data_IF_431278434537
#
_entry.id   IF_431278434537
#
_cell.length_a   1.000
_cell.length_b   1.000
_cell.length_c   1.000
_cell.angle_alpha   90.00
_cell.angle_beta   90.00
_cell.angle_gamma   90.00
#
_symmetry.space_group_name_H-M   'P 1'
#
loop_
_entity.id
_entity.type
_entity.pdbx_description
1 polymer ?
#
# COMPACT_ATOMS: atom_id res chain seq x y z
N UNK A 1 0.43 49.05 -46.63
CA UNK A 1 -1.10 48.59 -45.92
C UNK A 1 -1.29 49.72 -44.88
N UNK A 2 -2.66 50.48 -45.66
CA UNK A 2 -3.42 51.53 -44.44
C UNK A 2 -2.83 52.73 -43.99
N UNK A 3 -2.90 53.42 -44.26
CA UNK A 3 -3.33 55.05 -44.03
C UNK A 3 -4.65 55.05 -43.36
N UNK A 4 -4.56 55.83 -41.90
CA UNK A 4 -5.58 57.25 -42.67
C UNK A 4 -5.70 58.34 -41.54
N UNK A 5 -5.35 59.51 -41.93
CA UNK A 5 -5.58 60.84 -41.43
C UNK A 5 -6.70 61.58 -42.03
N UNK A 6 -7.81 62.12 -41.17
CA UNK A 6 -8.28 63.65 -41.31
C UNK A 6 -9.42 63.56 -42.07
N UNK A 7 -10.53 64.32 -41.24
CA UNK A 7 -11.58 65.06 -41.56
C UNK A 7 -12.75 64.54 -42.35
N UNK A 8 -14.27 64.39 -41.98
CA UNK A 8 -14.40 65.81 -41.57
C UNK A 8 -16.31 65.88 -41.79
N UNK A 9 -17.07 67.28 -41.54
CA UNK A 9 -18.16 67.89 -41.81
C UNK A 9 -19.31 66.94 -40.67
N UNK A 10 -19.54 68.11 -39.82
CA UNK A 10 -20.96 69.33 -39.72
C UNK A 10 -22.14 68.84 -40.76
N UNK A 11 -22.82 68.64 -40.53
CA UNK A 11 -24.18 68.59 -41.30
C UNK A 11 -24.52 70.00 -40.75
N UNK A 12 -24.73 70.69 -41.85
CA UNK A 12 -25.43 71.72 -42.50
C UNK A 12 -26.88 71.50 -42.28
N UNK A 13 -27.88 72.29 -41.70
CA UNK A 13 -28.64 73.14 -42.89
C UNK A 13 -29.97 73.10 -41.95
N UNK A 14 -30.10 74.46 -41.39
CA UNK A 14 -31.63 75.35 -41.81
C UNK A 14 -31.19 76.86 -41.95
N UNK A 15 -31.14 77.28 -43.19
CA UNK A 15 -31.20 78.74 -43.37
C UNK A 15 -32.41 79.61 -43.73
N UNK A 16 -32.28 80.85 -43.14
CA UNK A 16 -33.02 81.54 -43.72
C UNK A 16 -34.31 81.66 -44.17
N UNK A 17 -35.17 82.72 -43.05
CA UNK A 17 -35.98 84.18 -43.25
C UNK A 17 -35.22 85.14 -44.19
N UNK A 18 -35.17 85.85 -45.25
CA UNK A 18 -35.26 86.63 -45.52
C UNK A 18 -35.94 87.33 -47.27
N UNK A 19 -37.10 88.15 -47.05
CA UNK A 19 -37.74 88.75 -47.66
C UNK A 19 -38.29 89.86 -46.78
N UNK A 20 -38.17 91.47 -46.73
CA UNK A 20 -39.28 92.54 -46.96
C UNK A 20 -38.21 93.34 -46.80
N UNK A 21 -38.23 94.09 -48.04
CA UNK A 21 -37.47 95.85 -48.03
C UNK A 21 -38.09 96.67 -46.80
N UNK A 22 -36.95 97.35 -46.58
CA UNK A 22 -37.09 98.58 -45.63
C UNK A 22 -38.45 99.62 -45.31
N UNK A 23 -38.67 100.07 -45.07
CA UNK A 23 -39.25 101.24 -44.73
C UNK A 23 -38.82 102.00 -43.14
N UNK A 24 -37.93 103.14 -43.39
CA UNK A 24 -37.86 103.39 -42.30
C UNK A 24 -38.18 103.53 -41.15
N UNK A 25 -37.96 102.71 -39.98
CA UNK A 25 -38.34 103.05 -38.70
C UNK A 25 -37.10 103.67 -37.77
N UNK A 26 -37.15 104.98 -36.94
CA UNK A 26 -36.50 105.64 -36.32
C UNK A 26 -36.08 104.59 -35.07
N UNK A 27 -34.81 104.96 -34.96
CA UNK A 27 -33.54 104.32 -34.14
C UNK A 27 -34.83 104.58 -32.75
N UNK A 28 -35.65 103.42 -32.42
CA UNK A 28 -35.64 103.85 -30.87
C UNK A 28 -34.59 102.72 -30.35
N UNK A 29 -33.45 103.11 -30.13
CA UNK A 29 -32.52 102.29 -29.08
C UNK A 29 -33.55 102.09 -28.07
N UNK A 30 -33.68 100.58 -28.04
CA UNK A 30 -34.23 100.04 -27.09
C UNK A 30 -32.70 99.21 -26.66
N UNK A 31 -32.27 100.10 -25.69
CA UNK A 31 -31.61 100.17 -24.60
C UNK A 31 -31.88 99.03 -24.07
N UNK A 32 -31.06 97.88 -24.06
CA UNK A 32 -31.16 96.47 -23.30
C UNK A 32 -30.44 96.97 -22.57
N UNK A 33 -31.03 97.29 -21.15
CA UNK A 33 -30.27 97.46 -20.08
C UNK A 33 -29.30 96.00 -19.58
N UNK A 34 -28.11 96.60 -20.17
CA UNK A 34 -27.09 95.31 -19.81
C UNK A 34 -27.05 94.89 -18.27
N UNK A 35 -27.77 95.87 -17.40
CA UNK A 35 -27.74 95.67 -15.91
C UNK A 35 -27.97 94.61 -15.59
N UNK A 36 -29.46 94.65 -16.24
CA UNK A 36 -30.50 93.02 -16.11
C UNK A 36 -30.08 91.79 -16.32
N UNK A 37 -29.66 91.89 -17.80
CA UNK A 37 -28.75 91.01 -18.02
C UNK A 37 -27.26 90.18 -17.43
N UNK A 38 -26.74 91.20 -16.67
CA UNK A 38 -25.23 90.96 -16.20
C UNK A 38 -26.21 90.50 -14.85
N UNK A 39 -26.72 91.38 -14.49
CA UNK A 39 -27.27 90.76 -12.67
C UNK A 39 -28.03 88.96 -13.20
N UNK A 40 -28.61 88.80 -14.45
CA UNK A 40 -29.58 87.69 -14.47
C UNK A 40 -28.41 86.49 -14.66
N UNK A 41 -26.54 87.18 -15.31
CA UNK A 41 -26.19 85.96 -15.80
C UNK A 41 -24.98 86.06 -14.50
N UNK A 42 -24.73 87.20 -13.75
CA UNK A 42 -23.89 86.59 -11.85
C UNK A 42 -25.37 85.79 -11.04
N UNK A 43 -26.39 85.51 -11.04
CA UNK A 43 -27.31 84.87 -10.38
C UNK A 43 -27.08 83.42 -11.05
N UNK A 44 -26.78 83.60 -12.23
CA UNK A 44 -26.77 82.27 -13.06
C UNK A 44 -25.62 81.54 -12.83
N UNK A 45 -24.28 82.44 -12.89
CA UNK A 45 -23.08 82.30 -12.37
C UNK A 45 -22.92 81.61 -10.90
N UNK A 46 -23.33 81.88 -10.15
CA UNK A 46 -23.56 82.09 -8.64
C UNK A 46 -24.20 80.65 -8.79
N UNK A 47 -25.29 80.61 -9.14
CA UNK A 47 -26.05 78.80 -8.99
C UNK A 47 -25.34 78.01 -9.85
N UNK A 48 -24.65 78.32 -11.06
CA UNK A 48 -23.95 77.20 -11.80
C UNK A 48 -22.41 76.68 -10.30
N UNK A 49 -21.74 77.83 -10.02
CA UNK A 49 -20.89 77.24 -8.94
C UNK A 49 -21.79 76.26 -7.86
N UNK A 50 -22.38 77.12 -6.87
CA UNK A 50 -23.21 76.03 -6.16
C UNK A 50 -23.93 74.39 -6.60
N UNK A 51 -24.50 74.74 -7.82
CA UNK A 51 -24.96 73.42 -8.14
C UNK A 51 -23.64 72.40 -8.64
N UNK A 52 -22.49 73.04 -8.74
CA UNK A 52 -21.34 72.41 -9.06
C UNK A 52 -21.41 71.76 -7.92
N UNK A 53 -20.87 72.57 -6.82
CA UNK A 53 -20.20 72.24 -5.68
C UNK A 53 -21.18 70.97 -5.20
N UNK A 54 -22.30 70.88 -5.14
CA UNK A 54 -23.62 69.66 -4.64
C UNK A 54 -23.70 68.76 -5.81
N UNK A 55 -22.87 68.88 -6.42
CA UNK A 55 -22.99 67.69 -7.85
C UNK A 55 -21.63 67.07 -7.08
N UNK A 56 -20.67 67.82 -6.74
CA UNK A 56 -19.18 67.26 -6.25
C UNK A 56 -19.05 66.21 -4.81
N UNK A 57 -20.29 66.80 -4.27
CA UNK A 57 -20.43 66.32 -3.35
C UNK A 57 -21.10 64.89 -2.85
N UNK A 58 -21.90 64.87 -4.15
CA UNK A 58 -23.22 63.90 -4.62
C UNK A 58 -22.15 62.59 -5.56
N UNK A 59 -21.53 62.99 -6.47
CA UNK A 59 -20.08 62.22 -6.33
C UNK A 59 -19.30 61.66 -5.56
N UNK A 60 -18.83 62.62 -4.50
CA UNK A 60 -18.32 61.62 -3.72
C UNK A 60 -18.80 61.08 -2.87
N UNK A 61 -20.01 60.78 -2.45
CA UNK A 61 -21.15 60.41 -1.41
C UNK A 61 -21.25 59.04 -2.42
N UNK A 62 -21.85 59.31 -3.49
CA UNK A 62 -21.92 58.28 -4.46
C UNK A 62 -20.86 57.01 -4.87
N UNK A 63 -19.34 57.95 -5.39
CA UNK A 63 -18.53 56.77 -5.51
C UNK A 63 -18.01 56.30 -3.50
N UNK A 64 -18.31 56.89 -2.21
CA UNK A 64 -17.89 56.25 -1.32
C UNK A 64 -19.38 54.98 -0.84
N UNK A 65 -20.24 55.59 -0.81
CA UNK A 65 -21.33 54.29 -1.26
C UNK A 65 -21.20 52.71 -1.87
N UNK A 66 -20.66 53.36 -3.42
CA UNK A 66 -20.24 51.95 -4.04
C UNK A 66 -19.30 51.62 -3.78
N UNK A 67 -17.96 52.04 -3.38
CA UNK A 67 -16.81 51.33 -2.53
C UNK A 67 -17.27 50.49 -1.28
N UNK A 68 -17.96 51.33 -0.50
CA UNK A 68 -18.51 50.73 0.72
C UNK A 68 -19.66 48.92 0.57
N UNK A 69 -19.91 49.23 -0.39
CA UNK A 69 -20.66 48.37 -1.05
C UNK A 69 -20.18 47.01 -2.01
N UNK A 70 -18.92 47.50 -2.76
CA UNK A 70 -17.84 46.43 -3.33
C UNK A 70 -17.30 45.98 -2.15
N UNK A 71 -16.52 46.78 -0.67
CA UNK A 71 -15.91 45.98 0.40
C UNK A 71 -17.27 44.82 0.94
N UNK A 72 -18.76 45.69 0.84
CA UNK A 72 -19.40 44.71 1.96
C UNK A 72 -19.41 43.72 1.13
N UNK A 73 -19.82 43.52 0.00
CA UNK A 73 -19.65 41.96 -0.66
C UNK A 73 -18.80 41.27 -1.11
N UNK A 74 -17.23 41.92 -1.23
CA UNK A 74 -16.21 41.27 -1.19
C UNK A 74 -16.23 40.30 0.01
N UNK A 75 -16.63 40.90 1.33
CA UNK A 75 -16.47 40.05 2.77
C UNK A 75 -17.32 39.09 2.52
N UNK A 76 -18.63 39.54 2.22
CA UNK A 76 -19.95 38.67 2.41
C UNK A 76 -19.33 36.66 1.24
N UNK A 77 -18.63 37.27 0.53
CA UNK A 77 -18.02 36.43 -0.77
C UNK A 77 -16.90 35.32 0.03
N UNK A 78 -15.93 36.34 1.21
CA UNK A 78 -15.28 35.58 1.91
C UNK A 78 -15.88 35.08 3.04
N UNK A 79 -16.80 35.65 3.60
CA UNK A 79 -17.64 34.95 4.90
C UNK A 79 -18.31 33.73 4.42
N UNK A 80 -19.14 33.45 3.05
CA UNK A 80 -19.20 32.44 2.53
C UNK A 80 -18.37 31.10 2.32
N UNK A 81 -16.88 31.84 1.55
CA UNK A 81 -15.77 31.02 1.95
C UNK A 81 -15.31 30.04 3.03
N UNK A 82 -15.20 30.96 3.86
CA UNK A 82 -14.71 30.59 5.21
C UNK A 82 -15.91 29.38 5.57
N UNK A 83 -17.28 29.52 5.17
CA UNK A 83 -18.26 28.52 5.80
C UNK A 83 -18.27 27.23 5.21
N UNK A 84 -17.78 27.73 4.58
CA UNK A 84 -17.97 25.80 3.63
C UNK A 84 -16.72 25.31 3.69
N UNK A 85 -15.32 26.15 4.00
CA UNK A 85 -14.50 25.58 4.36
C UNK A 85 -14.54 24.70 5.71
N UNK A 86 -15.25 25.60 7.09
CA UNK A 86 -15.16 25.53 8.10
C UNK A 86 -16.15 23.93 8.03
N UNK A 87 -17.38 23.76 7.45
CA UNK A 87 -18.37 22.54 7.39
C UNK A 87 -17.31 21.55 6.48
N UNK A 88 -15.98 21.65 5.79
CA UNK A 88 -15.35 20.73 5.01
C UNK A 88 -14.48 20.39 6.55
N UNK A 89 -13.94 21.16 7.19
CA UNK A 89 -12.66 20.63 8.27
C UNK A 89 -14.00 19.68 9.18
N UNK A 90 -15.10 20.36 9.50
CA UNK A 90 -15.71 19.62 10.84
C UNK A 90 -16.18 17.82 9.99
N UNK A 91 -16.38 17.63 8.71
CA UNK A 91 -16.35 16.93 8.15
C UNK A 91 -15.40 15.49 7.83
N UNK A 92 -13.71 16.51 7.94
CA UNK A 92 -12.57 15.70 7.66
C UNK A 92 -12.06 15.52 9.33
N UNK A 93 -12.73 16.07 10.12
CA UNK A 93 -12.32 15.68 12.15
C UNK A 93 -13.33 14.57 12.08
N UNK A 94 -14.74 14.34 12.29
CA UNK A 94 -15.52 13.47 11.93
C UNK A 94 -14.81 11.91 11.28
N UNK A 95 -14.19 12.15 10.05
CA UNK A 95 -13.87 11.18 9.41
C UNK A 95 -12.33 10.84 10.19
N UNK A 96 -11.44 11.42 10.50
CA UNK A 96 -10.49 11.23 11.05
C UNK A 96 -10.66 10.53 12.44
N UNK A 97 -11.76 11.18 13.28
CA UNK A 97 -12.16 10.44 14.55
C UNK A 97 -12.67 8.86 14.40
N UNK A 98 -13.45 8.65 13.25
CA UNK A 98 -14.00 7.53 12.76
C UNK A 98 -13.10 5.96 12.11
N UNK A 99 -11.42 7.13 11.65
CA UNK A 99 -10.20 6.47 11.18
C UNK A 99 -9.62 6.03 12.72
N UNK A 100 -9.29 6.93 13.94
CA UNK A 100 -8.83 6.65 14.87
C UNK A 100 -9.27 5.51 15.65
N UNK A 101 -10.98 5.58 15.89
CA UNK A 101 -11.55 4.11 16.63
C UNK A 101 -11.04 2.77 15.73
N UNK A 102 -11.16 2.89 14.31
CA UNK A 102 -11.30 1.67 13.34
C UNK A 102 -9.20 1.32 13.85
N UNK A 103 -8.79 2.10 13.75
CA UNK A 103 -7.07 2.29 13.88
C UNK A 103 -6.82 1.19 15.33
N UNK A 104 -7.99 2.22 16.56
CA UNK A 104 -7.27 1.75 18.29
C UNK A 104 -7.99 -0.05 18.17
N UNK A 105 -9.24 -0.28 17.32
CA UNK A 105 -9.58 -1.43 17.49
C UNK A 105 -8.52 -2.26 16.56
N UNK A 106 -7.79 -1.92 15.78
CA UNK A 106 -7.08 -2.60 15.06
C UNK A 106 -5.44 -3.08 15.66
N UNK A 107 -5.25 -1.96 16.74
CA UNK A 107 -3.65 -2.19 17.57
C UNK A 107 -4.30 -3.27 18.80
N UNK A 108 -4.89 -2.92 19.01
CA UNK A 108 -5.52 -3.75 20.43
C UNK A 108 -5.70 -5.46 19.81
N UNK A 109 -6.03 -5.46 18.58
CA UNK A 109 -6.28 -7.25 17.80
C UNK A 109 -4.60 -7.59 17.76
N UNK A 110 -3.56 -5.95 17.12
CA UNK A 110 -2.35 -6.68 16.93
C UNK A 110 -1.85 -7.30 18.12
N UNK A 111 -1.94 -6.41 19.46
CA UNK A 111 -1.56 -6.36 21.00
C UNK A 111 -1.37 -8.09 21.08
N UNK A 112 -2.67 -8.44 20.86
CA UNK A 112 -2.76 -9.93 21.31
C UNK A 112 -2.25 -11.28 20.28
N UNK A 113 -2.14 -10.63 18.76
CA UNK A 113 -1.49 -11.66 17.90
C UNK A 113 0.03 -11.47 17.69
N UNK A 114 0.65 -10.46 18.61
CA UNK A 114 2.04 -10.19 19.04
C UNK A 114 2.69 -10.80 19.70
N UNK A 115 1.60 -11.01 20.88
CA UNK A 115 1.91 -12.12 22.49
C UNK A 115 2.02 -13.54 21.63
N UNK A 116 0.84 -13.74 20.79
CA UNK A 116 0.51 -14.90 20.90
C UNK A 116 1.66 -15.70 19.49
N UNK A 117 2.49 -15.53 18.75
CA UNK A 117 2.47 -15.68 17.84
C UNK A 117 4.08 -16.08 18.01
N UNK A 118 4.82 -15.56 18.65
CA UNK A 118 5.83 -16.43 19.56
C UNK A 118 5.79 -17.60 20.32
N UNK A 119 4.65 -17.39 21.43
CA UNK A 119 4.34 -18.93 21.81
C UNK A 119 3.73 -20.30 20.98
N UNK A 120 3.42 -19.58 19.75
CA UNK A 120 2.97 -20.56 18.72
C UNK A 120 4.17 -21.11 17.89
N UNK A 121 4.85 -20.30 17.32
CA UNK A 121 6.26 -20.82 16.80
C UNK A 121 6.89 -21.61 18.11
N UNK A 122 7.16 -21.40 19.14
CA UNK A 122 7.92 -22.10 20.09
C UNK A 122 7.45 -23.26 19.96
N UNK A 123 5.71 -23.80 20.23
CA UNK A 123 5.11 -24.95 19.69
C UNK A 123 5.12 -25.73 19.16
N UNK A 124 5.47 -24.70 17.83
CA UNK A 124 5.90 -25.78 16.19
C UNK A 124 6.85 -26.20 16.61
N UNK A 125 7.92 -25.30 17.06
CA UNK A 125 9.32 -26.08 16.99
C UNK A 125 9.37 -27.26 17.58
N UNK A 126 8.71 -27.10 18.99
CA UNK A 126 8.66 -28.43 19.94
C UNK A 126 8.32 -29.64 19.06
N UNK A 127 6.92 -29.18 18.64
CA UNK A 127 6.63 -30.16 17.96
C UNK A 127 7.35 -31.03 16.55
N UNK A 128 7.83 -30.17 16.45
CA UNK A 128 8.79 -30.65 15.08
C UNK A 128 9.77 -31.93 15.76
N UNK A 129 10.25 -31.28 16.68
CA UNK A 129 11.39 -31.89 17.23
C UNK A 129 11.46 -33.11 17.93
N UNK A 130 9.94 -33.26 18.65
CA UNK A 130 9.32 -34.42 18.80
C UNK A 130 9.11 -35.27 17.63
N UNK A 131 8.47 -34.51 16.60
CA UNK A 131 7.78 -35.66 15.55
C UNK A 131 9.47 -36.14 15.02
N UNK A 132 10.42 -34.93 14.83
CA UNK A 132 12.18 -35.73 14.68
C UNK A 132 12.13 -36.97 15.55
N UNK A 133 11.94 -36.98 16.80
CA UNK A 133 12.75 -37.83 17.33
C UNK A 133 11.92 -38.98 17.72
N UNK A 134 10.59 -39.11 17.28
CA UNK A 134 9.71 -40.07 17.16
C UNK A 134 9.73 -41.09 15.35
N UNK A 135 10.45 -40.69 14.63
CA UNK A 135 10.47 -40.45 13.24
C UNK A 135 12.04 -41.54 13.10
N UNK A 136 12.19 -41.76 11.70
CA UNK A 136 13.30 -43.03 11.38
C UNK A 136 14.69 -41.69 11.41
N UNK A 137 15.75 -42.64 12.03
CA UNK A 137 16.90 -42.00 12.36
C UNK A 137 18.05 -41.63 11.19
N UNK A 138 17.01 -40.59 10.46
CA UNK A 138 17.95 -40.08 9.35
C UNK A 138 18.59 -38.79 9.22
N UNK A 139 19.70 -38.79 8.79
CA UNK A 139 20.61 -37.13 8.72
C UNK A 139 20.15 -36.25 10.03
N UNK A 140 20.41 -37.04 11.47
CA UNK A 140 20.06 -36.89 12.48
C UNK A 140 20.80 -35.17 13.07
N UNK A 141 21.92 -35.07 12.59
CA UNK A 141 22.89 -33.69 12.96
C UNK A 141 22.51 -33.09 12.25
N UNK A 142 21.86 -32.86 10.77
CA UNK A 142 21.35 -31.93 9.46
C UNK A 142 20.52 -31.52 10.28
N UNK A 143 19.08 -31.84 10.42
CA UNK A 143 17.99 -31.72 11.19
C UNK A 143 17.87 -31.45 12.11
N UNK A 144 18.91 -32.02 13.62
CA UNK A 144 18.88 -30.66 14.61
C UNK A 144 19.87 -29.86 14.65
N UNK A 145 20.64 -29.37 13.36
CA UNK A 145 21.47 -27.85 13.22
C UNK A 145 20.53 -27.12 12.82
N UNK A 146 19.67 -27.53 11.90
CA UNK A 146 18.22 -27.01 11.29
C UNK A 146 17.38 -26.50 12.39
N UNK A 147 17.31 -27.41 13.36
CA UNK A 147 16.14 -26.63 14.02
C UNK A 147 16.34 -26.15 15.42
N UNK A 148 17.82 -26.07 15.85
CA UNK A 148 18.90 -25.29 16.37
C UNK A 148 18.75 -24.10 15.79
N UNK A 149 18.91 -23.54 14.63
CA UNK A 149 19.35 -22.62 13.98
C UNK A 149 18.02 -21.70 14.09
N UNK A 150 16.50 -22.59 13.78
CA UNK A 150 15.46 -21.42 14.07
C UNK A 150 14.89 -21.22 15.07
N UNK A 151 15.37 -21.68 16.59
CA UNK A 151 15.14 -22.14 17.41
C UNK A 151 16.12 -20.38 17.72
N UNK A 152 17.37 -20.10 17.53
CA UNK A 152 18.16 -19.33 17.73
C UNK A 152 17.20 -17.62 17.18
N UNK A 153 16.96 -17.93 16.07
CA UNK A 153 16.20 -17.12 15.25
C UNK A 153 15.15 -16.56 16.06
N UNK A 154 14.40 -17.41 16.37
CA UNK A 154 13.26 -17.09 17.15
C UNK A 154 13.53 -16.12 18.67
N UNK A 155 14.49 -16.47 18.94
CA UNK A 155 15.26 -15.72 20.58
C UNK A 155 15.64 -14.29 20.11
N UNK A 156 16.21 -14.62 18.60
CA UNK A 156 17.13 -13.41 18.28
C UNK A 156 16.00 -12.28 18.15
N UNK A 157 16.18 -11.06 18.64
CA UNK A 157 15.47 -9.40 18.70
C UNK A 157 15.04 -8.78 17.76
N UNK A 158 16.75 -9.01 16.60
CA UNK A 158 16.58 -8.42 15.68
C UNK A 158 16.11 -8.74 14.61
N UNK A 159 15.82 -9.74 14.22
CA UNK A 159 14.83 -10.58 13.16
C UNK A 159 13.21 -10.47 13.59
N UNK A 160 12.64 -10.11 12.38
CA UNK A 160 11.00 -9.31 11.97
C UNK A 160 10.00 -11.07 12.59
N UNK A 161 9.26 -10.90 13.00
CA UNK A 161 8.30 -11.56 13.28
C UNK A 161 8.09 -12.58 12.41
N UNK A 162 7.56 -11.95 11.16
CA UNK A 162 7.17 -12.45 9.67
C UNK A 162 8.44 -13.54 9.04
N UNK A 163 9.89 -12.94 9.26
CA UNK A 163 10.96 -13.88 9.21
C UNK A 163 11.24 -15.46 10.09
N UNK A 164 10.91 -14.87 11.31
CA UNK A 164 11.12 -16.00 12.43
C UNK A 164 10.09 -17.41 12.01
N UNK A 165 8.80 -16.93 11.75
CA UNK A 165 7.33 -17.52 10.65
C UNK A 165 8.11 -18.46 9.68
N UNK A 166 8.69 -17.23 8.75
CA UNK A 166 9.13 -18.15 7.56
C UNK A 166 10.31 -19.09 7.82
N UNK A 167 11.00 -18.79 9.15
CA UNK A 167 12.15 -20.30 9.06
C UNK A 167 11.28 -21.51 9.44
N UNK A 168 10.24 -20.84 10.81
CA UNK A 168 9.25 -22.44 10.93
C UNK A 168 9.23 -23.11 10.24
N UNK A 169 8.54 -22.47 8.76
CA UNK A 169 7.77 -23.08 8.09
C UNK A 169 8.18 -23.43 7.02
N UNK A 170 9.77 -23.28 6.76
CA UNK A 170 10.92 -23.90 6.33
C UNK A 170 11.13 -25.21 6.40
N UNK A 171 10.98 -25.46 7.86
CA UNK A 171 11.48 -26.51 8.78
C UNK A 171 9.97 -27.64 8.25
N UNK A 172 9.13 -27.23 8.37
CA UNK A 172 7.90 -28.32 8.29
C UNK A 172 7.82 -28.29 6.41
N UNK A 173 8.14 -27.48 5.67
CA UNK A 173 8.01 -27.60 4.27
C UNK A 173 9.65 -28.92 3.62
N UNK A 174 10.64 -28.77 4.32
CA UNK A 174 11.37 -29.69 4.50
C UNK A 174 11.45 -31.02 4.90
N UNK A 175 10.84 -31.13 6.19
CA UNK A 175 10.44 -31.75 6.65
C UNK A 175 9.17 -32.65 5.95
N UNK A 176 8.36 -32.06 5.45
CA UNK A 176 7.42 -32.57 4.22
C UNK A 176 8.09 -33.02 3.21
N UNK A 177 8.99 -32.73 2.89
CA UNK A 177 10.01 -33.43 1.42
C UNK A 177 10.53 -34.34 1.63
N UNK A 178 11.08 -34.58 2.55
CA UNK A 178 11.41 -36.06 3.23
C UNK A 178 10.25 -36.91 2.64
N UNK A 179 9.32 -36.76 3.08
CA UNK A 179 7.88 -38.16 2.83
C UNK A 179 8.28 -38.61 1.17
N UNK A 180 8.25 -37.77 0.63
CA UNK A 180 8.48 -37.77 -0.85
C UNK A 180 10.03 -38.12 -1.65
N UNK A 181 11.28 -37.67 -1.00
CA UNK A 181 12.10 -38.02 -1.60
C UNK A 181 12.59 -39.23 -1.65
N UNK A 182 13.75 -39.77 -2.31
CA UNK A 182 14.62 -41.18 -2.35
C UNK A 182 15.55 -40.87 -2.50
N UNK A 183 16.69 -40.76 -1.46
CA UNK A 183 18.17 -40.99 -1.02
C UNK A 183 18.81 -41.97 -0.54
N UNK A 184 20.10 -42.01 -1.26
CA UNK A 184 21.05 -42.83 -0.36
C UNK A 184 22.46 -42.06 0.09
N UNK A 185 22.59 -42.48 1.10
CA UNK A 185 24.19 -41.84 1.96
C UNK A 185 24.85 -43.14 2.54
N UNK A 186 26.08 -42.85 2.12
CA UNK A 186 27.16 -43.79 3.44
C UNK A 186 26.99 -43.51 4.78
N UNK A 187 26.96 -44.31 5.49
CA UNK A 187 27.42 -44.76 6.80
C UNK A 187 27.80 -45.76 7.64
N UNK A 188 28.48 -45.69 9.09
CA UNK A 188 28.68 -46.57 9.70
C UNK A 188 27.20 -46.91 11.08
N UNK A 189 27.21 -47.89 10.62
CA UNK A 189 26.08 -48.61 11.55
C UNK A 189 26.74 -50.14 12.51
N UNK A 190 26.47 -50.13 13.65
CA UNK A 190 26.72 -51.47 14.43
C UNK A 190 25.69 -52.10 14.05
N UNK A 191 26.39 -53.40 13.85
CA UNK A 191 25.83 -54.61 13.62
C UNK A 191 26.03 -56.01 14.39
N UNK A 192 25.57 -56.01 15.42
CA UNK A 192 25.73 -57.29 16.64
C UNK A 192 27.08 -57.04 17.06
N UNK A 193 27.68 -55.53 17.41
CA UNK A 193 28.85 -54.79 18.19
C UNK A 193 29.85 -55.43 17.11
N UNK A 194 29.75 -54.98 15.98
CA UNK A 194 30.61 -54.39 15.00
C UNK A 194 30.14 -53.56 14.08
N UNK A 195 30.68 -52.37 14.27
CA UNK A 195 30.83 -51.24 13.13
C UNK A 195 30.86 -51.52 11.96
N UNK A 196 30.70 -51.72 10.68
CA UNK A 196 30.29 -51.75 9.22
C UNK A 196 29.73 -50.65 8.60
N UNK A 197 30.67 -50.30 7.75
CA UNK A 197 30.76 -49.30 6.75
C UNK A 197 29.27 -50.07 5.47
N UNK A 198 28.16 -49.14 5.76
CA UNK A 198 27.02 -49.36 4.96
C UNK A 198 26.38 -48.49 3.53
N UNK A 199 25.77 -49.00 2.74
CA UNK A 199 25.36 -47.81 1.93
C UNK A 199 23.63 -47.87 2.89
N UNK A 200 22.72 -46.66 3.43
CA UNK A 200 21.48 -46.53 3.97
C UNK A 200 21.11 -45.82 2.46
N UNK A 201 19.42 -46.75 1.85
CA UNK A 201 18.52 -45.74 1.20
C UNK A 201 17.46 -45.42 2.03
N UNK A 202 17.24 -44.44 1.70
CA UNK A 202 15.83 -44.18 2.49
C UNK A 202 14.88 -43.46 1.40
N UNK A 203 13.71 -44.35 1.41
CA UNK A 203 12.59 -44.24 0.62
C UNK A 203 11.25 -43.66 1.74
N UNK A 204 11.55 -41.64 0.93
CA UNK A 204 9.87 -41.06 1.90
C UNK A 204 10.49 -41.24 3.29
N UNK A 205 9.44 -41.36 4.35
CA UNK A 205 9.03 -41.63 5.37
C UNK A 205 8.96 -43.55 5.75
N UNK A 206 8.91 -44.08 4.65
CA UNK A 206 7.88 -45.29 4.51
C UNK A 206 9.24 -46.40 5.01
N UNK A 207 10.15 -46.84 4.69
CA UNK A 207 11.42 -47.21 4.52
C UNK A 207 12.72 -46.69 4.38
N UNK A 208 13.19 -47.29 5.71
CA UNK A 208 14.68 -47.00 5.95
C UNK A 208 15.93 -48.09 6.08
N UNK A 209 16.57 -48.64 4.79
CA UNK A 209 17.19 -49.75 4.45
C UNK A 209 18.37 -49.76 4.31
N UNK A 210 19.66 -50.41 4.98
CA UNK A 210 21.08 -50.64 4.72
C UNK A 210 21.24 -51.47 3.85
N UNK A 211 22.71 -51.66 3.24
CA UNK A 211 23.02 -52.68 2.33
C UNK A 211 24.91 -52.42 3.02
N UNK A 212 25.03 -53.67 3.36
CA UNK A 212 26.81 -54.24 3.57
C UNK A 212 27.41 -53.41 2.40
N UNK A 213 29.16 -52.84 2.71
CA UNK A 213 29.36 -52.71 1.23
C UNK A 213 29.86 -54.38 0.55
N UNK A 214 30.31 -54.97 1.08
CA UNK A 214 30.23 -56.78 0.27
C UNK A 214 29.24 -57.18 -0.14
N UNK A 215 27.75 -56.20 0.14
CA UNK A 215 26.50 -56.52 -0.35
C UNK A 215 25.94 -57.76 0.47
N UNK A 216 26.60 -58.67 0.99
CA UNK A 216 26.26 -59.94 2.04
C UNK A 216 24.78 -59.55 2.80
N UNK A 217 24.92 -58.70 3.35
CA UNK A 217 23.94 -57.97 4.61
C UNK A 217 22.98 -57.42 4.18
N UNK A 218 21.14 -57.30 4.10
CA UNK A 218 20.65 -56.26 4.57
C UNK A 218 19.90 -56.48 5.41
N UNK A 219 19.41 -54.87 6.00
CA UNK A 219 19.00 -54.82 7.22
C UNK A 219 17.45 -53.41 6.29
N UNK A 220 16.94 -53.63 7.76
CA UNK A 220 15.66 -52.72 7.53
C UNK A 220 15.81 -51.46 8.84
N UNK A 221 15.45 -50.62 9.24
CA UNK A 221 15.17 -50.21 10.49
C UNK A 221 13.24 -50.48 11.37
N UNK A 222 13.41 -50.56 12.25
CA UNK A 222 12.54 -51.85 12.61
C UNK A 222 11.92 -50.20 13.82
N UNK A 223 10.89 -49.17 13.24
CA UNK A 223 10.68 -48.19 14.60
C UNK A 223 10.12 -47.97 15.85
N UNK A 224 10.10 -49.49 15.96
CA UNK A 224 8.70 -49.67 16.88
C UNK A 224 10.16 -50.15 18.00
N UNK A 225 10.72 -51.23 17.59
CA UNK A 225 12.07 -51.51 18.11
C UNK A 225 13.43 -50.21 18.63
N UNK A 226 13.43 -49.50 17.44
CA UNK A 226 14.53 -48.45 17.59
C UNK A 226 15.83 -49.67 17.46
N UNK A 227 15.45 -50.25 16.21
CA UNK A 227 16.71 -50.93 15.84
C UNK A 227 17.03 -51.25 14.68
N UNK A 228 18.04 -51.77 13.92
CA UNK A 228 18.19 -52.36 12.79
C UNK A 228 17.87 -53.75 12.61
N UNK A 229 17.01 -54.12 12.00
CA UNK A 229 16.48 -55.94 11.72
C UNK A 229 17.53 -56.44 10.41
N UNK A 230 18.21 -57.16 10.97
CA UNK A 230 18.70 -57.95 9.55
C UNK A 230 17.32 -58.91 8.85
N UNK A 231 17.51 -58.36 7.68
CA UNK A 231 16.03 -59.24 6.73
C UNK A 231 16.94 -60.70 6.04
N UNK A 232 16.14 -61.44 6.02
CA UNK A 232 16.66 -62.75 5.19
C UNK A 232 17.18 -62.90 4.15
N UNK A 233 18.32 -63.43 3.30
CA UNK A 233 19.23 -63.21 2.39
C UNK A 233 18.28 -63.63 0.91
N UNK A 234 17.80 -63.05 0.08
CA UNK A 234 17.02 -63.25 -1.01
C UNK A 234 16.56 -62.20 -1.92
N UNK A 235 15.14 -61.98 -1.96
CA UNK A 235 14.53 -60.88 -2.46
C UNK A 235 14.88 -59.71 -2.24
N UNK A 236 14.71 -59.81 -0.34
CA UNK A 236 15.11 -58.41 0.17
C UNK A 236 16.22 -57.54 -0.44
N UNK A 237 17.68 -58.33 -0.47
CA UNK A 237 18.69 -58.40 -0.75
C UNK A 237 19.06 -57.50 -2.49
N UNK A 238 18.02 -57.98 -3.21
CA UNK A 238 17.79 -57.56 -4.86
C UNK A 238 16.53 -56.22 -4.42
N UNK A 239 15.70 -56.50 -3.71
CA UNK A 239 15.26 -54.82 -3.47
C UNK A 239 16.00 -54.07 -3.24
N UNK A 240 16.75 -54.14 -2.01
CA UNK A 240 17.55 -53.25 -1.30
C UNK A 240 18.69 -52.33 -2.70
N UNK A 241 19.33 -53.19 -3.31
CA UNK A 241 19.99 -53.00 -4.25
C UNK A 241 19.69 -52.11 -5.24
N UNK A 242 18.26 -52.50 -5.67
CA UNK A 242 17.51 -51.91 -6.86
C UNK A 242 16.96 -50.85 -6.14
N UNK A 243 16.49 -50.16 -4.49
CA UNK A 243 16.52 -49.29 -3.88
C UNK A 243 17.60 -47.98 -4.15
N UNK A 244 18.75 -48.52 -3.49
CA UNK A 244 20.14 -48.24 -4.06
C UNK A 244 20.58 -47.20 -5.13
N UNK A 245 20.55 -48.08 -6.19
CA UNK A 245 20.48 -47.90 -7.62
C UNK A 245 19.54 -46.55 -8.48
N UNK A 246 18.42 -46.71 -8.01
CA UNK A 246 17.44 -45.78 -7.78
C UNK A 246 17.58 -44.74 -7.76
N UNK A 247 17.95 -44.34 -6.42
CA UNK A 247 17.71 -43.26 -5.46
C UNK A 247 19.58 -42.79 -5.66
N UNK A 248 20.13 -43.38 -5.90
CA UNK A 248 21.59 -42.86 -6.95
C UNK A 248 21.51 -42.63 -8.75
N UNK A 249 20.30 -42.58 -8.85
CA UNK A 249 20.30 -41.63 -10.44
C UNK A 249 20.95 -43.07 -11.22
N UNK A 250 21.24 -43.96 -10.93
CA UNK A 250 22.13 -45.22 -11.62
C UNK A 250 21.11 -45.89 -12.59
N UNK A 251 19.67 -46.25 -11.89
CA UNK A 251 18.81 -46.56 -12.82
C UNK A 251 17.31 -45.89 -12.66
N UNK A 252 16.15 -45.85 -14.03
CA UNK A 252 15.41 -44.69 -14.15
C UNK A 252 14.60 -46.22 -12.82
N UNK A 253 13.77 -44.57 -12.68
CA UNK A 253 12.32 -44.66 -11.60
C UNK A 253 11.67 -46.04 -11.66
N UNK A 254 11.39 -47.17 -10.92
CA UNK A 254 10.59 -48.34 -11.38
C UNK A 254 9.74 -48.80 -9.61
N UNK A 255 9.00 -49.52 -10.47
CA UNK A 255 8.36 -50.01 -8.86
C UNK A 255 9.33 -51.18 -7.61
N UNK A 256 9.33 -50.74 -6.53
CA UNK A 256 10.26 -51.31 -5.89
C UNK A 256 9.56 -52.08 -4.85
N UNK A 257 9.49 -53.09 -4.58
CA UNK A 257 9.16 -53.66 -3.36
C UNK A 257 9.80 -54.06 -2.20
N UNK A 258 9.39 -53.00 -1.36
CA UNK A 258 9.58 -52.75 -0.08
C UNK A 258 9.36 -53.74 1.57
N UNK A 259 10.00 -54.23 2.37
CA UNK A 259 9.67 -54.54 3.33
C UNK A 259 9.06 -53.29 4.06
N UNK A 260 7.75 -53.18 4.09
CA UNK A 260 7.33 -52.29 4.99
C UNK A 260 6.43 -52.85 6.41
N UNK A 261 6.67 -52.74 7.14
CA UNK A 261 5.98 -52.70 8.62
C UNK A 261 4.56 -52.96 8.01
N UNK A 262 3.52 -54.07 8.66
CA UNK A 262 2.20 -53.59 8.44
C UNK A 262 1.70 -53.06 8.54
N UNK A 263 0.70 -52.17 8.48
CA UNK A 263 -0.15 -50.92 9.09
C UNK A 263 -0.70 -51.59 10.79
N UNK A 264 -0.05 -51.16 11.97
CA UNK A 264 -0.84 -51.46 12.98
C UNK A 264 -2.73 -51.00 13.06
N UNK A 265 -3.55 -52.52 12.70
CA UNK A 265 -4.79 -52.72 13.10
C UNK A 265 -5.40 -51.83 14.35
N UNK A 266 -5.85 -50.38 14.24
CA UNK A 266 -6.78 -49.57 15.31
C UNK A 266 -7.79 -50.33 15.44
N UNK A 267 -7.72 -51.05 16.98
CA UNK A 267 -8.67 -51.61 17.28
C UNK A 267 -9.46 -50.46 18.20
#
# INVERSE_FOLDING_TARGET
MKNRRITNLLFSSLACVLVITTPSLRAAEILIDSSILDQAMDVIGTKYSESASTQEEISRLANSASSTYEEFKAENDNLEALLVLNAGFRRSISIQEENIEALDESIANVEVVTREIPLLMDKMLSSAEQFISLDFPFLVDERANRLAFAKAAIENPDVSIAEKFRQVLQIYQVENSYGRTVETYADSIEIAGVTRDVEIVRIGRVALMYQTTDRQITGTWDNNARQWVELPAGEYRTAAQSAIKVASGLDAAKMLEMPIIAPENVQ
#
